data_IF_099681342754
#
_entry.id   IF_099681342754
#
_cell.length_a   1.000
_cell.length_b   1.000
_cell.length_c   1.000
_cell.angle_alpha   90.00
_cell.angle_beta   90.00
_cell.angle_gamma   90.00
#
_symmetry.space_group_name_H-M   'P 1'
#
loop_
_entity.id
_entity.type
_entity.pdbx_description
1 polymer ?
#
# COMPACT_ATOMS: atom_id res chain seq x y z
N UNK A 1 -3.20 -2.75 -8.19
CA UNK A 1 -1.52 -3.66 -8.55
C UNK A 1 -1.44 -4.78 -8.83
N UNK A 2 -0.24 -5.43 -9.36
CA UNK A 2 -0.42 -6.97 -9.33
C UNK A 2 0.50 -7.33 -8.55
N UNK A 3 0.06 -7.88 -7.79
CA UNK A 3 0.89 -8.85 -6.03
C UNK A 3 2.05 -9.15 -6.61
N UNK A 4 2.94 -9.67 -7.71
CA UNK A 4 3.93 -9.72 -8.48
C UNK A 4 4.68 -8.77 -7.94
N UNK A 5 4.39 -7.86 -8.54
CA UNK A 5 5.09 -6.41 -8.30
C UNK A 5 5.57 -6.01 -6.79
N UNK A 6 4.28 -6.06 -6.46
CA UNK A 6 4.96 -5.73 -4.55
C UNK A 6 5.34 -6.66 -3.85
N UNK A 7 5.57 -8.03 -4.41
CA UNK A 7 6.76 -9.30 -3.98
C UNK A 7 7.88 -8.65 -4.39
N UNK A 8 8.39 -8.04 -5.46
CA UNK A 8 9.60 -7.71 -6.37
C UNK A 8 9.97 -6.40 -5.44
N UNK A 9 9.19 -5.90 -5.01
CA UNK A 9 9.05 -4.68 -3.91
C UNK A 9 9.93 -5.00 -2.67
N UNK A 10 9.55 -6.18 -2.61
CA UNK A 10 9.96 -6.54 -1.19
C UNK A 10 8.71 -5.90 -0.11
N UNK A 11 7.81 -5.96 -0.35
CA UNK A 11 6.74 -5.39 0.71
C UNK A 11 6.12 -6.88 1.43
N UNK A 12 5.77 -6.54 2.72
CA UNK A 12 5.62 -7.12 3.68
C UNK A 12 4.18 -7.68 3.40
N UNK A 13 3.88 -9.55 3.10
CA UNK A 13 2.75 -9.60 2.61
C UNK A 13 2.62 -11.00 3.65
N UNK A 14 1.29 -10.92 3.84
CA UNK A 14 0.37 -12.35 4.63
C UNK A 14 -0.38 -12.98 3.35
N UNK A 15 -0.76 -14.47 3.42
CA UNK A 15 -1.59 -15.50 3.23
C UNK A 15 -2.17 -15.96 4.26
N UNK A 16 -3.96 -15.24 4.14
CA UNK A 16 -5.11 -15.76 4.91
C UNK A 16 -5.79 -16.07 3.85
N UNK A 17 -6.30 -17.47 4.48
CA UNK A 17 -7.40 -18.25 3.55
C UNK A 17 -7.07 -18.03 2.08
N UNK A 18 -6.12 -18.48 1.81
CA UNK A 18 -5.60 -18.43 0.27
C UNK A 18 -5.54 -16.94 -0.88
N UNK A 19 -5.84 -15.79 -0.18
CA UNK A 19 -5.72 -14.32 -0.17
C UNK A 19 -4.81 -13.91 -0.05
N UNK A 20 -3.95 -13.25 -0.84
CA UNK A 20 -2.95 -12.94 -0.27
C UNK A 20 -2.66 -11.12 0.27
N UNK A 21 -2.54 -10.89 1.51
CA UNK A 21 -2.82 -9.48 1.76
C UNK A 21 -1.05 -8.83 2.01
N UNK A 22 -1.21 -7.76 1.86
CA UNK A 22 -0.15 -6.86 1.87
C UNK A 22 -0.10 -5.70 3.17
N UNK A 23 0.88 -5.54 4.01
CA UNK A 23 1.30 -4.78 5.20
C UNK A 23 0.90 -2.96 4.69
N UNK A 24 -0.04 -2.97 5.38
CA UNK A 24 -0.18 -1.52 5.35
C UNK A 24 0.56 -0.23 5.57
N UNK A 25 1.53 -0.65 6.84
CA UNK A 25 2.46 -0.17 7.20
C UNK A 25 4.00 0.14 6.74
N UNK A 26 3.94 -1.87 6.44
CA UNK A 26 5.08 -1.51 5.30
C UNK A 26 5.21 -0.95 4.16
N UNK A 27 4.28 -1.15 3.31
CA UNK A 27 3.69 0.25 2.27
C UNK A 27 4.63 1.75 2.67
N UNK A 28 3.36 2.20 3.49
CA UNK A 28 3.83 3.60 4.16
C UNK A 28 5.12 4.14 4.54
N UNK A 29 5.84 3.21 5.13
CA UNK A 29 7.07 3.28 5.67
C UNK A 29 8.00 2.71 4.72
N UNK A 30 8.11 2.18 4.20
CA UNK A 30 9.37 1.62 3.00
C UNK A 30 8.99 1.83 1.72
N UNK A 31 7.47 2.26 1.15
CA UNK A 31 7.30 2.54 -0.26
C UNK A 31 6.79 3.67 -0.99
N UNK A 32 7.35 4.62 0.00
CA UNK A 32 6.53 6.37 -0.64
C UNK A 32 6.14 6.40 -2.03
N UNK A 33 6.27 5.60 -2.73
CA UNK A 33 5.82 5.39 -4.05
C UNK A 33 4.82 4.74 -4.31
N UNK A 34 3.99 4.16 -3.42
CA UNK A 34 2.97 3.24 -3.33
C UNK A 34 1.38 4.03 -2.31
N UNK A 35 0.64 4.06 -2.95
CA UNK A 35 -0.47 4.78 -2.37
C UNK A 35 -1.81 3.40 -2.10
N UNK A 36 -2.22 3.44 -0.94
CA UNK A 36 -3.01 2.42 0.11
C UNK A 36 -4.90 3.17 0.08
N UNK A 37 -5.46 2.49 -0.53
CA UNK A 37 -6.93 2.76 -0.61
C UNK A 37 -7.59 2.76 0.70
N UNK A 38 -7.45 3.63 1.88
CA UNK A 38 -7.92 3.27 3.14
C UNK A 38 -8.78 3.03 3.31
N UNK A 39 -10.13 2.97 2.35
CA UNK A 39 -11.25 2.38 2.83
C UNK A 39 -11.64 0.58 2.88
N UNK A 40 -10.17 0.41 2.28
CA UNK A 40 -10.24 -1.05 1.80
C UNK A 40 -9.31 -1.77 2.56
N UNK A 41 -8.73 -1.49 3.71
CA UNK A 41 -7.53 -1.80 4.88
C UNK A 41 -8.58 -2.42 5.77
N UNK A 42 -8.43 -3.72 5.55
CA UNK A 42 -8.91 -4.71 6.57
C UNK A 42 -7.66 -4.56 7.95
N UNK A 43 -8.05 -4.87 9.25
CA UNK A 43 -7.24 -4.95 10.39
C UNK A 43 -7.40 -6.30 10.73
N UNK A 44 -6.54 -7.44 10.96
CA UNK A 44 -6.22 -8.27 11.63
C UNK A 44 -5.50 -8.46 12.38
N UNK A 45 -5.82 -8.76 13.23
CA UNK A 45 -4.87 -9.25 14.67
C UNK A 45 -4.10 -7.71 15.47
N UNK A 46 -4.96 -6.80 15.16
CA UNK A 46 -4.07 -5.17 15.25
C UNK A 46 -2.75 -4.87 14.06
N UNK A 47 -3.13 -5.91 12.63
CA UNK A 47 -2.08 -5.37 11.79
C UNK A 47 -3.69 -5.20 10.74
N UNK A 48 -2.36 -3.77 10.17
CA UNK A 48 -3.12 -2.87 9.13
C UNK A 48 -2.94 -3.69 8.11
N UNK A 49 -3.95 -4.62 6.99
CA UNK A 49 -3.65 -5.37 5.97
C UNK A 49 -4.32 -5.15 4.43
N UNK A 50 -3.69 -4.78 3.42
CA UNK A 50 -5.10 -4.35 2.31
C UNK A 50 -4.50 -5.40 1.06
N UNK A 51 -5.30 -5.64 0.13
CA UNK A 51 -5.48 -6.76 -1.11
C UNK A 51 -4.25 -6.14 -2.30
N UNK A 52 -3.94 -6.72 -3.28
CA UNK A 52 -2.69 -5.98 -3.80
C UNK A 52 -3.70 -5.16 -5.07
N UNK A 53 -5.41 -5.30 -5.34
CA UNK A 53 -5.98 -4.64 -6.26
C UNK A 53 -6.20 -3.00 -6.04
N UNK A 54 -5.55 -2.51 -4.30
CA UNK A 54 -6.57 -2.29 -3.45
C UNK A 54 -5.14 -0.78 -3.30
N UNK A 55 -4.02 -1.19 -3.90
CA UNK A 55 -2.47 -0.67 -3.74
C UNK A 55 -2.13 0.10 -5.36
N UNK A 56 -1.94 1.16 -5.60
CA UNK A 56 -1.58 2.10 -6.16
C UNK A 56 -0.42 2.20 -6.47
N UNK A 57 0.35 2.88 -7.53
CA UNK A 57 1.48 3.72 -7.61
C UNK A 57 0.90 5.22 -7.83
N UNK A 58 1.95 6.12 -6.97
CA UNK A 58 1.56 7.24 -7.04
C UNK A 58 2.16 7.64 -8.38
N UNK A 59 0.88 8.81 -9.03
CA UNK A 59 1.31 9.42 -10.20
C UNK A 59 2.19 10.53 -9.77
N UNK A 60 2.64 11.22 -10.96
CA UNK A 60 2.83 12.92 -10.87
C UNK A 60 2.05 13.50 -9.93
N UNK A 61 0.97 13.28 -10.68
CA UNK A 61 -0.18 14.11 -9.84
C UNK A 61 0.09 13.99 -8.45
N UNK A 62 -0.35 12.62 -8.05
CA UNK A 62 -0.06 12.33 -6.21
C UNK A 62 1.15 13.13 -5.52
N UNK A 63 2.10 13.15 -6.52
CA UNK A 63 3.47 13.89 -5.82
C UNK A 63 3.13 15.50 -6.23
N UNK A 64 2.54 15.81 -6.78
CA UNK A 64 2.64 17.46 -7.08
C UNK A 64 1.27 17.80 -5.80
N UNK A 65 0.42 17.04 -5.96
CA UNK A 65 -0.32 17.79 -4.73
C UNK A 65 0.23 17.64 -3.25
N UNK A 66 0.87 16.37 -2.93
CA UNK A 66 1.66 16.56 -2.07
C UNK A 66 2.93 17.20 -1.65
N UNK A 67 3.12 17.92 -2.73
CA UNK A 67 4.06 19.01 -2.65
C UNK A 67 3.63 20.45 -2.61
N UNK A 68 2.59 20.31 -3.22
CA UNK A 68 1.35 21.51 -3.04
C UNK A 68 0.71 22.06 -1.64
N UNK A 69 0.35 20.79 -1.21
CA UNK A 69 -0.50 20.58 0.28
C UNK A 69 0.56 20.28 1.38
N UNK A 70 1.87 20.00 1.01
CA UNK A 70 3.05 19.63 2.59
C UNK A 70 3.61 20.41 2.97
N UNK A 71 3.44 22.16 2.04
CA UNK A 71 4.31 22.95 2.33
C UNK A 71 3.32 23.79 3.58
N UNK A 72 3.63 23.43 4.92
CA UNK A 72 3.44 24.37 5.67
C UNK A 72 4.39 25.22 6.29
#
# INVERSE_FOLDING_TARGET
MHPKILKQKNVKSITIENVIYFDVLDIKQNHPDLKVNIKEIITVDGIALIRAEYIESLTEFDKNIKNIFGKK
#
